data_IF_593293453209
#
_entry.id   IF_593293453209
#
_cell.length_a   1.000
_cell.length_b   1.000
_cell.length_c   1.000
_cell.angle_alpha   90.00
_cell.angle_beta   90.00
_cell.angle_gamma   90.00
#
_symmetry.space_group_name_H-M   'P 1'
#
loop_
_entity.id
_entity.type
_entity.pdbx_description
1 polymer ?
#
# COMPACT_ATOMS: atom_id res chain seq x y z
N UNK A 1 -25.86 -16.39 1.05
CA UNK A 1 -24.95 -16.09 1.94
C UNK A 1 -24.72 -15.35 2.82
N UNK A 2 -24.66 -15.41 4.09
CA UNK A 2 -24.32 -14.82 5.16
C UNK A 2 -23.23 -13.82 5.12
N UNK A 3 -23.24 -12.52 4.80
CA UNK A 3 -22.05 -11.45 4.32
C UNK A 3 -21.58 -11.20 5.94
N UNK A 4 -20.42 -11.22 5.95
CA UNK A 4 -19.79 -11.12 8.12
C UNK A 4 -18.84 -9.70 7.54
N UNK A 5 -18.40 -9.51 6.10
CA UNK A 5 -17.99 -8.59 5.85
C UNK A 5 -17.53 -7.33 4.82
N UNK A 6 -17.90 -6.20 4.93
CA UNK A 6 -17.75 -5.47 3.25
C UNK A 6 -16.65 -4.47 3.45
N UNK A 7 -15.70 -4.75 2.48
CA UNK A 7 -14.42 -4.56 2.07
C UNK A 7 -14.44 -3.83 0.56
N UNK A 8 -13.70 -2.43 1.16
CA UNK A 8 -13.57 -1.61 -0.40
C UNK A 8 -11.88 -2.39 -0.82
N UNK A 9 -11.82 -2.89 -1.59
CA UNK A 9 -10.36 -2.90 -2.20
C UNK A 9 -9.57 -1.30 -3.41
N UNK A 10 -9.20 -0.31 -3.47
CA UNK A 10 -9.01 0.26 -4.17
C UNK A 10 -7.84 0.09 -4.80
N UNK A 11 -7.59 0.43 -6.22
CA UNK A 11 -7.17 0.05 -7.16
C UNK A 11 -6.55 -1.57 -7.78
N UNK A 12 -7.61 -2.08 -7.41
CA UNK A 12 -7.73 -3.90 -7.40
C UNK A 12 -7.56 -4.59 -8.70
N UNK A 13 -7.88 -3.36 -9.56
CA UNK A 13 -7.50 -3.27 -11.25
C UNK A 13 -5.81 -3.50 -11.77
N UNK A 14 -5.05 -3.03 -10.84
CA UNK A 14 -3.80 -3.00 -10.69
C UNK A 14 -2.96 -4.09 -10.67
N UNK A 15 -1.80 -3.56 -10.38
CA UNK A 15 -0.92 -5.13 -10.33
C UNK A 15 -0.86 -5.75 -9.33
N UNK A 16 -0.51 -5.25 -8.29
CA UNK A 16 -0.53 -5.68 -6.40
C UNK A 16 -2.37 -5.96 -5.87
N UNK A 17 -3.10 -4.88 -6.39
CA UNK A 17 -4.61 -4.92 -6.08
C UNK A 17 -5.60 -6.22 -6.09
N UNK A 18 -4.88 -6.44 -7.81
CA UNK A 18 -5.61 -7.76 -8.61
C UNK A 18 -5.59 -9.08 -7.58
N UNK A 19 -3.95 -9.10 -6.88
CA UNK A 19 -3.80 -10.30 -6.39
C UNK A 19 -4.23 -10.64 -4.82
N UNK A 20 -4.21 -8.98 -4.16
CA UNK A 20 -5.30 -8.86 -3.19
C UNK A 20 -6.73 -9.36 -3.41
N UNK A 21 -7.25 -8.62 -3.94
CA UNK A 21 -8.86 -8.64 -4.71
C UNK A 21 -9.22 -10.47 -4.60
N UNK A 22 -8.33 -10.91 -5.10
CA UNK A 22 -8.12 -12.45 -5.68
C UNK A 22 -8.23 -13.25 -4.64
N UNK A 23 -7.31 -12.77 -4.01
CA UNK A 23 -7.12 -13.57 -2.29
C UNK A 23 -7.75 -13.45 -1.65
N UNK A 24 -8.73 -12.27 -1.39
CA UNK A 24 -10.04 -11.94 -0.36
C UNK A 24 -11.21 -12.68 -1.13
N UNK A 25 -11.36 -12.69 -2.30
CA UNK A 25 -12.66 -13.07 -2.89
C UNK A 25 -12.41 -14.83 -2.89
N UNK A 26 -11.54 -15.46 -3.02
CA UNK A 26 -10.89 -17.14 -2.65
C UNK A 26 -11.50 -17.24 -1.62
N UNK A 27 -10.29 -16.58 -0.52
CA UNK A 27 -10.23 -17.13 0.86
C UNK A 27 -11.51 -17.07 1.92
N UNK A 28 -11.83 -15.89 1.25
CA UNK A 28 -12.93 -15.60 2.25
C UNK A 28 -14.42 -15.07 2.30
N UNK A 29 -14.91 -16.52 1.58
CA UNK A 29 -16.34 -16.42 0.58
C UNK A 29 -17.33 -15.80 1.92
N UNK A 30 -17.40 -15.25 2.69
CA UNK A 30 -17.98 -14.73 3.58
C UNK A 30 -18.15 -13.31 3.65
N UNK A 31 -17.04 -12.76 3.22
CA UNK A 31 -16.66 -11.19 2.99
C UNK A 31 -17.22 -10.78 1.78
N UNK A 32 -18.05 -9.88 1.62
CA UNK A 32 -17.98 -9.29 0.13
C UNK A 32 -16.74 -7.92 -0.43
N UNK A 33 -16.12 -8.26 -1.50
CA UNK A 33 -15.12 -7.32 -1.64
C UNK A 33 -15.37 -6.44 -2.98
N UNK A 34 -15.62 -4.83 -2.52
CA UNK A 34 -16.34 -4.24 -3.72
C UNK A 34 -14.78 -3.43 -4.19
N UNK A 35 -14.05 -3.93 -5.24
CA UNK A 35 -12.99 -3.60 -5.90
C UNK A 35 -13.38 -1.92 -6.86
N UNK A 36 -12.95 -1.07 -6.10
CA UNK A 36 -13.15 0.12 -6.98
C UNK A 36 -11.41 0.74 -7.32
N UNK A 37 -12.12 0.98 -8.30
CA UNK A 37 -10.94 1.41 -9.48
C UNK A 37 -10.79 2.18 -10.60
N UNK A 38 -10.38 3.24 -10.94
CA UNK A 38 -10.41 4.12 -12.17
C UNK A 38 -10.04 3.72 -13.35
N UNK A 39 -9.67 2.49 -13.44
CA UNK A 39 -9.13 2.04 -14.87
C UNK A 39 -8.22 3.60 -15.70
N UNK A 40 -7.20 3.41 -14.45
CA UNK A 40 -6.50 4.26 -15.60
C UNK A 40 -5.43 3.41 -16.94
N UNK A 41 -4.45 4.17 -17.32
CA UNK A 41 -3.57 3.74 -17.62
C UNK A 41 -3.12 1.99 -17.12
N UNK A 42 -2.89 1.85 -15.69
CA UNK A 42 -2.43 0.58 -15.25
C UNK A 42 -3.42 -0.58 -14.86
N UNK A 43 -4.83 0.29 -14.85
CA UNK A 43 -5.66 -0.47 -14.00
C UNK A 43 -6.24 -1.61 -15.81
N UNK A 44 -6.48 -2.80 -15.15
CA UNK A 44 -7.31 -3.87 -16.25
C UNK A 44 -7.88 -4.90 -15.44
N UNK A 45 -9.22 -4.93 -15.92
CA UNK A 45 -10.43 -5.86 -15.49
C UNK A 45 -9.63 -7.36 -16.12
N UNK A 46 -8.89 -7.45 -16.92
CA UNK A 46 -8.74 -8.74 -17.82
C UNK A 46 -7.69 -9.34 -16.23
N UNK A 47 -7.22 -9.27 -15.66
CA UNK A 47 -6.44 -9.00 -14.49
C UNK A 47 -7.36 -10.64 -13.34
N UNK A 48 -8.80 -10.04 -13.40
CA UNK A 48 -9.67 -10.42 -12.61
C UNK A 48 -10.76 -11.40 -13.18
N UNK A 49 -10.23 -11.87 -14.41
CA UNK A 49 -11.52 -12.36 -15.48
C UNK A 49 -11.67 -14.11 -14.69
N UNK A 50 -10.68 -14.25 -13.82
CA UNK A 50 -11.06 -15.67 -13.07
C UNK A 50 -12.15 -15.27 -11.82
N UNK A 51 -12.27 -14.44 -11.63
CA UNK A 51 -13.08 -13.95 -10.29
C UNK A 51 -14.77 -12.96 -10.80
N UNK A 52 -14.60 -12.69 -11.67
CA UNK A 52 -15.62 -11.32 -12.29
C UNK A 52 -17.39 -12.08 -11.93
N UNK A 53 -17.44 -13.58 -12.10
CA UNK A 53 -18.27 -13.66 -11.53
C UNK A 53 -19.04 -14.70 -10.48
N UNK A 54 -17.67 -14.36 -9.21
CA UNK A 54 -17.98 -14.69 -7.84
C UNK A 54 -18.67 -13.73 -7.43
N UNK A 55 -19.81 -14.61 -6.34
CA UNK A 55 -20.77 -14.30 -5.64
C UNK A 55 -20.83 -13.05 -4.76
N UNK A 56 -19.53 -12.77 -4.41
CA UNK A 56 -18.85 -12.05 -3.46
C UNK A 56 -18.17 -11.22 -3.79
N UNK A 57 -17.74 -10.89 -4.71
CA UNK A 57 -16.88 -9.29 -5.59
C UNK A 57 -18.24 -8.73 -6.26
N UNK A 58 -18.03 -7.46 -6.59
CA UNK A 58 -18.40 -6.65 -7.38
C UNK A 58 -17.36 -5.34 -7.38
N UNK A 59 -16.96 -4.69 -8.65
CA UNK A 59 -16.55 -4.07 -9.19
C UNK A 59 -17.10 -2.41 -9.60
N UNK A 60 -16.52 -1.89 -8.78
CA UNK A 60 -17.37 -0.18 -8.78
C UNK A 60 -15.68 0.75 -9.31
N UNK A 61 -16.69 1.13 -10.92
CA UNK A 61 -15.16 2.28 -11.61
C UNK A 61 -15.68 3.61 -10.79
N UNK A 62 -14.71 3.77 -10.28
CA UNK A 62 -14.49 5.46 -9.23
C UNK A 62 -13.45 6.01 -9.33
N UNK A 63 -13.39 6.99 -9.21
CA UNK A 63 -12.27 7.57 -8.89
C UNK A 63 -11.80 8.29 -6.93
N UNK A 64 -10.80 7.74 -6.27
CA UNK A 64 -10.92 8.04 -4.79
C UNK A 64 -10.94 9.69 -4.60
N UNK A 65 -10.43 10.31 -5.54
CA UNK A 65 -10.85 11.89 -5.32
C UNK A 65 -12.26 12.59 -5.57
N UNK A 66 -13.50 11.44 -5.81
CA UNK A 66 -14.64 11.74 -5.61
C UNK A 66 -15.29 11.37 -4.29
N UNK A 67 -15.08 12.18 -3.20
CA UNK A 67 -15.75 12.44 -1.92
C UNK A 67 -17.24 11.87 -2.39
N UNK A 68 -18.03 12.21 -2.67
CA UNK A 68 -19.00 12.37 -2.66
C UNK A 68 -19.60 11.08 -3.51
N UNK A 69 -18.57 10.43 -4.14
CA UNK A 69 -19.54 8.95 -4.96
C UNK A 69 -18.90 8.02 -3.69
N UNK A 70 -17.62 8.16 -3.42
CA UNK A 70 -16.81 7.39 -1.74
C UNK A 70 -17.95 7.15 -0.50
N UNK A 71 -18.37 8.96 -0.49
CA UNK A 71 -19.47 8.64 0.37
C UNK A 71 -20.52 8.18 0.53
N UNK A 72 -21.19 7.66 -0.52
CA UNK A 72 -22.23 7.14 -1.09
C UNK A 72 -21.90 5.42 -1.42
N UNK A 73 -20.51 5.25 -1.84
CA UNK A 73 -20.52 3.94 -1.09
C UNK A 73 -20.31 3.11 -0.21
N UNK A 74 -19.67 3.69 0.63
CA UNK A 74 -19.64 3.63 2.19
C UNK A 74 -20.75 3.31 3.04
N UNK A 75 -22.18 4.21 2.41
CA UNK A 75 -23.31 4.17 3.11
C UNK A 75 -23.73 2.66 2.21
N UNK A 76 -23.98 2.54 0.60
CA UNK A 76 -24.64 1.61 -0.15
C UNK A 76 -24.25 0.19 0.55
N UNK A 77 -23.00 0.01 0.73
CA UNK A 77 -22.53 -1.49 0.60
C UNK A 77 -21.82 -1.24 2.50
N UNK A 78 -22.32 -0.82 3.13
CA UNK A 78 -22.03 -0.89 4.72
C UNK A 78 -20.99 -1.56 4.53
N UNK A 79 -19.78 -0.46 4.34
CA UNK A 79 -18.23 -0.53 4.33
C UNK A 79 -17.70 -1.09 6.16
N UNK A 80 -17.18 -1.51 5.86
CA UNK A 80 -16.62 -2.10 7.51
C UNK A 80 -14.80 -1.89 7.44
N UNK A 81 -14.05 -2.21 6.15
CA UNK A 81 -12.74 -2.06 6.07
C UNK A 81 -12.57 -1.32 4.33
N UNK A 82 -11.48 -1.12 4.38
CA UNK A 82 -10.71 -0.43 2.94
C UNK A 82 -9.61 -0.67 3.39
N UNK A 83 -9.10 -1.51 2.12
CA UNK A 83 -7.61 -1.79 1.98
C UNK A 83 -6.67 -0.91 0.70
N UNK A 84 -6.43 0.05 0.87
CA UNK A 84 -6.18 1.48 0.29
C UNK A 84 -4.62 1.34 -0.78
N UNK A 85 -4.68 0.51 -1.82
CA UNK A 85 -3.55 0.09 -3.08
C UNK A 85 -4.04 1.41 -4.27
N UNK A 86 -4.77 2.19 -4.70
CA UNK A 86 -5.11 3.19 -5.58
C UNK A 86 -3.68 4.21 -5.40
N UNK A 87 -3.27 3.93 -6.20
CA UNK A 87 -2.20 5.43 -6.47
C UNK A 87 -1.68 5.52 -7.97
N UNK A 88 -0.98 6.62 -7.77
CA UNK A 88 -0.20 6.95 -8.84
C UNK A 88 1.87 6.58 -8.48
N UNK A 89 2.36 5.82 -9.05
CA UNK A 89 3.60 4.99 -8.64
C UNK A 89 4.52 5.24 -9.43
N UNK A 90 4.48 5.98 -10.39
CA UNK A 90 5.55 6.11 -11.41
C UNK A 90 6.72 6.55 -11.33
N UNK A 91 7.60 7.05 -10.69
CA UNK A 91 8.78 8.41 -10.18
C UNK A 91 8.85 9.00 -11.81
N UNK A 92 9.64 8.21 -12.96
CA UNK A 92 9.33 9.71 -13.88
C UNK A 92 8.44 10.18 -14.38
N UNK A 93 7.06 9.54 -13.93
CA UNK A 93 5.83 10.22 -14.40
C UNK A 93 5.68 11.67 -12.88
N UNK A 94 5.92 11.21 -11.87
CA UNK A 94 6.33 12.35 -11.16
C UNK A 94 6.78 13.41 -10.82
N UNK A 95 8.00 13.13 -12.13
CA UNK A 95 8.63 14.27 -12.24
C UNK A 95 8.17 15.40 -13.07
N UNK A 96 7.50 14.73 -14.39
CA UNK A 96 6.58 15.26 -15.10
C UNK A 96 5.76 15.89 -14.96
N UNK A 97 4.90 15.44 -14.03
CA UNK A 97 3.31 15.90 -13.43
C UNK A 97 3.00 15.30 -11.91
N UNK A 98 3.93 16.15 -11.18
CA UNK A 98 3.61 15.93 -9.78
C UNK A 98 2.28 16.38 -9.00
N UNK A 99 1.75 17.45 -9.96
CA UNK A 99 0.05 17.36 -9.52
C UNK A 99 -0.69 16.42 -9.55
N UNK A 100 -0.53 15.54 -10.69
CA UNK A 100 -1.25 14.24 -10.26
C UNK A 100 -1.18 13.31 -9.36
N UNK A 101 -0.04 13.29 -9.11
CA UNK A 101 0.69 12.33 -8.08
C UNK A 101 -0.03 13.41 -6.76
N UNK A 102 0.39 14.15 -6.20
CA UNK A 102 -0.40 14.72 -5.02
C UNK A 102 -2.16 15.04 -4.92
N UNK A 103 -2.47 14.96 -6.16
CA UNK A 103 -4.05 14.75 -6.09
C UNK A 103 -4.80 13.20 -6.03
N UNK A 104 -3.51 12.59 -6.85
CA UNK A 104 -4.41 11.11 -6.65
C UNK A 104 -3.96 10.62 -5.00
N UNK A 105 -2.56 10.34 -4.81
CA UNK A 105 -2.03 9.97 -3.44
C UNK A 105 -2.14 10.62 -2.17
N UNK A 106 -2.47 11.99 -2.27
CA UNK A 106 -2.64 12.61 -1.20
C UNK A 106 -4.11 12.69 -0.73
N UNK A 107 -4.85 13.48 -1.66
CA UNK A 107 -6.10 13.95 -1.89
C UNK A 107 -7.10 13.21 -1.68
N UNK A 108 -6.66 12.32 -2.43
CA UNK A 108 -7.88 10.45 -2.92
C UNK A 108 -7.57 9.74 -1.71
N UNK A 109 -5.85 9.45 -0.83
CA UNK A 109 -5.99 8.99 0.47
C UNK A 109 -6.92 10.15 1.57
N UNK A 110 -7.26 11.31 1.62
CA UNK A 110 -7.60 12.05 2.65
C UNK A 110 -9.45 11.85 2.13
N UNK A 111 -9.68 11.82 0.88
CA UNK A 111 -11.07 11.60 0.79
C UNK A 111 -11.90 10.31 1.33
N UNK A 112 -10.91 9.20 1.57
CA UNK A 112 -11.43 7.95 1.48
C UNK A 112 -11.11 7.80 2.93
N UNK A 113 -9.96 8.92 4.07
CA UNK A 113 -9.83 8.51 5.11
C UNK A 113 -11.45 9.53 5.92
N UNK A 114 -11.85 10.63 5.20
CA UNK A 114 -13.30 11.44 6.05
C UNK A 114 -14.02 10.64 5.56
N UNK A 115 -14.34 10.31 4.22
CA UNK A 115 -15.68 9.33 4.25
C UNK A 115 -15.92 7.98 5.01
N UNK A 116 -14.58 7.09 5.64
CA UNK A 116 -14.78 6.21 6.18
C UNK A 116 -14.94 6.77 7.85
N UNK A 117 -14.55 8.06 7.93
CA UNK A 117 -14.88 8.34 9.22
C UNK A 117 -16.24 8.82 9.51
N UNK A 118 -16.39 8.99 8.75
CA UNK A 118 -18.20 9.80 8.79
C UNK A 118 -18.83 8.95 8.78
N UNK A 119 -18.44 7.24 8.22
CA UNK A 119 -19.64 6.65 8.34
C UNK A 119 -19.40 6.09 9.24
N UNK A 120 -18.20 5.29 9.76
CA UNK A 120 -18.23 4.75 10.82
C UNK A 120 -18.40 5.31 11.90
N UNK A 121 -18.29 6.70 12.34
CA UNK A 121 -18.76 7.48 12.98
C UNK A 121 -20.03 7.41 13.43
N UNK A 122 -20.89 7.77 12.54
CA UNK A 122 -22.78 7.52 12.33
C UNK A 122 -23.39 6.14 12.22
N UNK A 123 -22.28 5.28 12.76
CA UNK A 123 -22.99 3.90 13.54
C UNK A 123 -23.69 4.12 14.83
N UNK A 124 -24.20 3.24 15.34
CA UNK A 124 -25.18 3.06 16.27
C UNK A 124 -24.19 2.47 17.48
N UNK A 125 -23.30 1.90 16.94
CA UNK A 125 -22.09 1.42 18.18
C UNK A 125 -20.62 1.64 17.73
N UNK A 126 -20.30 3.19 17.92
CA UNK A 126 -18.72 3.43 17.09
C UNK A 126 -17.63 3.11 17.83
N UNK A 127 -16.81 1.82 17.79
CA UNK A 127 -16.20 1.17 18.27
C UNK A 127 -14.94 1.98 18.40
N UNK A 128 -14.29 2.63 17.45
CA UNK A 128 -12.94 3.01 17.91
C UNK A 128 -13.60 4.39 18.30
N UNK A 129 -14.85 5.05 18.91
CA UNK A 129 -14.78 6.52 19.21
C UNK A 129 -14.79 6.39 20.79
N UNK A 130 -14.99 5.05 21.37
CA UNK A 130 -14.81 4.01 23.01
C UNK A 130 -13.50 4.39 23.55
N UNK A 131 -12.89 3.91 22.29
CA UNK A 131 -10.98 3.40 23.04
C UNK A 131 -10.32 5.39 22.22
N UNK A 132 -10.89 5.58 21.14
CA UNK A 132 -10.36 7.19 21.23
C UNK A 132 -10.01 8.07 22.69
N UNK A 133 -11.18 7.91 23.16
CA UNK A 133 -10.94 9.00 24.35
C UNK A 133 -10.26 8.64 25.72
N UNK A 134 -9.62 7.23 25.71
CA UNK A 134 -9.31 6.80 26.61
C UNK A 134 -7.62 6.72 26.10
N UNK A 135 -7.55 6.47 25.14
CA UNK A 135 -5.85 6.96 24.15
C UNK A 135 -5.41 8.40 24.41
N UNK A 136 -6.46 9.35 24.23
CA UNK A 136 -5.88 10.28 24.29
C UNK A 136 -5.69 11.20 25.75
N UNK A 137 -5.38 10.57 26.99
CA UNK A 137 -5.00 10.77 28.00
C UNK A 137 -3.92 9.87 28.87
N UNK A 138 -3.08 9.30 28.25
CA UNK A 138 -1.94 8.60 28.72
C UNK A 138 -0.99 8.73 27.81
N UNK A 139 0.23 9.37 27.72
CA UNK A 139 1.33 9.29 27.15
C UNK A 139 1.77 9.96 26.45
N UNK A 140 2.23 10.61 25.66
CA UNK A 140 2.96 10.98 24.71
C UNK A 140 4.77 10.55 24.55
N UNK A 141 5.07 9.54 25.67
CA UNK A 141 5.67 8.34 25.15
C UNK A 141 5.40 7.11 24.27
N UNK A 142 5.38 7.98 23.14
CA UNK A 142 5.93 6.54 21.98
C UNK A 142 5.65 4.79 22.02
N UNK A 143 5.22 4.34 23.69
CA UNK A 143 5.48 3.12 23.76
C UNK A 143 4.05 2.36 23.64
N UNK A 144 4.05 1.14 22.99
CA UNK A 144 2.74 0.52 23.26
C UNK A 144 1.97 0.14 24.18
N UNK A 145 1.72 1.01 25.51
CA UNK A 145 1.82 0.29 27.12
C UNK A 145 0.65 -0.52 26.98
N UNK A 146 -0.50 -0.98 26.07
CA UNK A 146 -1.45 -1.52 26.13
C UNK A 146 -0.85 -3.29 24.99
N UNK A 147 -0.60 -3.99 25.59
CA UNK A 147 -0.09 -5.60 24.95
C UNK A 147 -1.78 -5.74 23.80
N UNK A 148 -1.06 -5.27 22.50
CA UNK A 148 -2.90 -6.15 22.04
C UNK A 148 -3.13 -7.41 22.17
N UNK A 149 -4.27 -7.23 23.67
CA UNK A 149 -4.18 -9.14 24.14
C UNK A 149 -5.93 -8.97 23.41
N UNK A 150 -6.39 -8.01 22.61
CA UNK A 150 -7.98 -8.14 21.75
C UNK A 150 -7.20 -8.87 20.93
N UNK A 151 -8.44 -9.94 21.02
CA UNK A 151 -8.55 -10.67 19.61
C UNK A 151 -8.72 -10.25 18.47
N UNK A 152 -8.31 -10.25 17.32
CA UNK A 152 -8.40 -9.94 16.09
C UNK A 152 -10.02 -9.48 15.86
N UNK A 153 -11.01 -10.51 16.26
CA UNK A 153 -12.29 -10.46 16.32
C UNK A 153 -12.93 -9.20 16.62
N UNK A 154 -12.66 -8.44 17.32
CA UNK A 154 -13.43 -7.51 18.62
C UNK A 154 -13.16 -6.07 17.50
N UNK A 155 -12.40 -5.88 16.48
CA UNK A 155 -12.03 -4.59 15.68
C UNK A 155 -13.31 -4.29 14.17
N UNK A 156 -14.31 -4.18 14.62
CA UNK A 156 -15.48 -3.89 13.58
C UNK A 156 -15.35 -3.16 12.44
N UNK A 157 -13.97 -2.50 12.46
CA UNK A 157 -13.72 -1.01 11.23
C UNK A 157 -12.51 -0.80 11.21
N UNK A 158 -11.73 -1.18 9.71
CA UNK A 158 -10.21 -1.04 9.91
C UNK A 158 -9.97 0.36 8.57
N UNK A 159 -9.14 0.89 8.26
CA UNK A 159 -8.74 1.27 6.96
C UNK A 159 -7.21 0.65 7.19
N UNK A 160 -6.91 0.13 6.10
CA UNK A 160 -5.26 -0.18 5.91
C UNK A 160 -4.67 0.33 4.62
N UNK A 161 -3.52 1.09 4.50
CA UNK A 161 -2.95 1.99 3.82
C UNK A 161 -1.29 1.09 3.39
N UNK A 162 -1.72 1.16 2.16
CA UNK A 162 -0.44 0.41 1.39
C UNK A 162 1.10 1.38 1.04
N UNK A 163 1.84 1.62 1.73
CA UNK A 163 2.70 2.44 1.31
C UNK A 163 4.03 1.80 0.45
N UNK A 164 4.82 2.59 0.72
CA UNK A 164 6.43 1.98 -0.21
C UNK A 164 7.69 2.69 1.02
N UNK A 165 8.64 1.60 0.86
CA UNK A 165 10.06 1.90 1.17
C UNK A 165 10.83 3.28 1.05
N UNK A 166 10.45 3.69 -0.28
CA UNK A 166 10.52 4.93 -0.91
C UNK A 166 10.43 6.49 0.13
N UNK A 167 9.69 6.27 0.52
CA UNK A 167 9.34 7.45 2.35
C UNK A 167 10.39 7.73 2.84
N UNK A 168 11.42 6.33 3.19
CA UNK A 168 12.80 6.40 3.87
C UNK A 168 13.87 7.37 3.32
N UNK A 169 13.87 7.55 1.85
CA UNK A 169 14.44 8.07 0.75
C UNK A 169 15.96 6.93 0.42
N UNK A 170 17.12 6.91 0.77
CA UNK A 170 18.35 6.28 0.23
C UNK A 170 19.20 5.75 1.69
N UNK A 171 19.99 4.81 1.64
CA UNK A 171 20.58 4.06 2.46
C UNK A 171 21.90 4.61 1.75
N UNK A 172 22.88 5.33 2.23
CA UNK A 172 24.20 5.27 1.92
C UNK A 172 24.71 4.03 1.70
N UNK A 173 25.53 3.66 1.13
CA UNK A 173 26.18 2.53 0.88
C UNK A 173 27.65 2.85 1.60
N UNK A 174 27.58 3.20 2.72
CA UNK A 174 29.50 3.28 3.52
C UNK A 174 30.05 1.72 3.09
N UNK A 175 30.42 1.33 2.66
CA UNK A 175 31.82 0.46 2.02
C UNK A 175 32.61 0.94 3.40
N UNK A 176 32.84 0.37 4.47
CA UNK A 176 34.16 0.13 5.15
C UNK A 176 34.96 0.02 4.33
N UNK A 177 36.10 1.03 4.25
CA UNK A 177 37.52 0.75 3.76
C UNK A 177 38.23 -0.87 3.34
N UNK A 178 38.20 -1.22 2.22
CA UNK A 178 38.52 -2.84 2.45
C UNK A 178 37.64 -4.26 2.04
N UNK A 179 36.38 -3.63 2.26
CA UNK A 179 35.34 -4.98 1.88
C UNK A 179 34.66 -5.13 0.58
N UNK A 180 35.26 -5.80 -0.50
CA UNK A 180 34.96 -5.82 -1.71
C UNK A 180 33.17 -5.81 -1.67
N UNK A 181 32.61 -5.28 -2.54
CA UNK A 181 31.05 -4.95 -2.74
C UNK A 181 30.40 -6.66 -3.03
N UNK A 182 29.39 -6.80 -2.23
CA UNK A 182 28.91 -8.13 -2.00
C UNK A 182 28.44 -9.08 -3.55
N UNK A 183 29.21 -8.35 -4.56
CA UNK A 183 28.87 -8.76 -6.37
C UNK A 183 29.77 -9.62 -6.61
N UNK A 184 30.60 -10.01 -6.21
CA UNK A 184 31.74 -10.27 -6.65
C UNK A 184 31.65 -12.13 -7.04
N UNK A 185 31.64 -12.42 -8.18
CA UNK A 185 30.85 -13.76 -8.68
C UNK A 185 32.04 -14.66 -8.39
N UNK A 186 32.15 -15.02 -6.97
CA UNK A 186 32.91 -16.22 -6.87
C UNK A 186 32.39 -16.55 -5.44
N UNK A 187 31.28 -17.51 -5.92
CA UNK A 187 30.97 -18.35 -4.57
C UNK A 187 32.15 -18.68 -3.74
N UNK A 188 32.22 -18.26 -2.50
CA UNK A 188 33.06 -18.57 -1.35
C UNK A 188 32.29 -18.66 -0.45
N UNK A 189 32.43 -19.84 0.19
CA UNK A 189 31.73 -20.01 1.55
C UNK A 189 32.10 -19.44 2.75
N UNK A 190 31.91 -18.22 2.62
CA UNK A 190 32.24 -17.23 3.83
C UNK A 190 30.85 -16.75 4.20
N UNK A 191 30.41 -16.56 5.77
CA UNK A 191 29.13 -16.22 6.26
C UNK A 191 29.20 -15.00 5.87
N UNK A 192 28.46 -14.04 5.08
CA UNK A 192 28.22 -13.04 5.18
C UNK A 192 27.30 -12.36 6.17
N UNK A 193 27.78 -11.85 7.29
CA UNK A 193 27.07 -11.40 8.19
C UNK A 193 26.68 -10.22 7.34
N UNK A 194 25.63 -9.64 6.99
CA UNK A 194 25.22 -8.47 7.19
C UNK A 194 24.87 -7.96 8.43
N UNK A 195 25.36 -6.81 8.85
CA UNK A 195 25.32 -6.39 9.70
C UNK A 195 23.48 -5.54 9.99
N UNK A 196 22.84 -6.66 10.66
CA UNK A 196 21.46 -6.65 10.64
C UNK A 196 20.95 -5.04 11.24
N UNK A 197 20.72 -4.10 11.30
CA UNK A 197 20.28 -2.60 11.81
C UNK A 197 20.99 -2.01 11.25
N UNK A 198 22.31 -1.73 9.97
CA UNK A 198 22.80 -0.31 9.83
C UNK A 198 22.53 -0.33 8.61
N UNK A 199 22.29 -1.47 7.90
CA UNK A 199 22.10 -1.19 6.07
C UNK A 199 20.32 -1.19 5.84
N UNK A 200 19.41 -1.06 6.59
CA UNK A 200 18.12 -1.41 6.48
C UNK A 200 17.11 -0.31 7.09
N UNK A 201 16.09 -0.30 6.74
CA UNK A 201 15.00 0.96 7.10
C UNK A 201 14.45 0.21 8.18
N UNK A 202 14.65 0.52 9.14
CA UNK A 202 13.58 0.42 10.69
C UNK A 202 11.90 0.89 10.40
N UNK A 203 10.86 0.93 10.99
CA UNK A 203 9.58 1.54 11.33
C UNK A 203 10.17 2.76 12.41
N UNK A 204 10.98 3.15 13.11
CA UNK A 204 11.72 4.28 13.45
C UNK A 204 12.20 5.43 12.25
N UNK A 205 13.15 4.49 11.32
CA UNK A 205 13.43 5.28 9.97
C UNK A 205 12.85 6.78 10.06
N UNK A 206 13.22 8.10 10.15
CA UNK A 206 12.55 9.22 9.69
C UNK A 206 12.58 9.00 8.44
N UNK A 207 11.34 9.72 7.37
CA UNK A 207 10.97 10.09 6.72
C UNK A 207 11.85 10.70 6.19
N UNK A 208 12.32 10.88 4.64
CA UNK A 208 13.21 11.52 3.45
C UNK A 208 13.15 11.18 2.57
N UNK A 209 11.84 11.20 1.71
CA UNK A 209 11.37 11.35 0.29
C UNK A 209 12.21 12.00 -0.35
N UNK A 210 12.42 11.76 -1.53
CA UNK A 210 13.62 12.90 -2.29
C UNK A 210 12.72 12.50 -4.37
N UNK A 211 11.45 12.24 -4.45
CA UNK A 211 10.89 12.23 -4.81
C UNK A 211 9.38 12.84 -5.28
N UNK A 212 8.69 13.23 -6.22
CA UNK A 212 7.17 13.90 -6.03
C UNK A 212 6.17 12.70 -5.79
N UNK A 213 6.76 11.44 -6.29
CA UNK A 213 5.93 10.33 -5.85
C UNK A 213 5.97 10.08 -4.53
N UNK A 214 7.36 10.02 -3.82
CA UNK A 214 7.85 9.50 -2.28
C UNK A 214 7.33 10.38 -1.38
N UNK A 215 7.30 11.72 -1.87
CA UNK A 215 6.93 12.74 -1.12
C UNK A 215 5.39 12.47 -1.51
N UNK A 216 4.59 12.55 -2.19
CA UNK A 216 3.22 12.49 -2.09
C UNK A 216 2.73 11.00 -1.52
N UNK A 217 3.52 9.59 -1.58
CA UNK A 217 3.26 8.66 -0.37
C UNK A 217 3.62 9.12 1.40
N UNK A 218 4.67 9.91 1.50
CA UNK A 218 5.03 9.91 2.61
C UNK A 218 3.73 11.28 3.32
N UNK A 219 3.50 12.13 2.32
CA UNK A 219 2.15 12.48 3.08
C UNK A 219 0.63 12.45 3.24
N UNK A 220 0.35 11.16 2.36
CA UNK A 220 -0.69 10.37 2.56
C UNK A 220 -0.29 9.72 4.03
N UNK A 221 0.53 8.91 3.84
CA UNK A 221 1.07 8.30 5.27
C UNK A 221 1.19 8.78 6.43
N UNK A 222 1.35 9.99 6.45
CA UNK A 222 1.12 11.27 7.20
C UNK A 222 -0.30 11.47 7.78
N UNK A 223 -0.99 11.46 6.76
CA UNK A 223 -2.85 11.54 7.01
C UNK A 223 -3.51 10.64 7.43
N UNK A 224 -3.23 9.16 7.48
CA UNK A 224 -3.46 8.05 7.65
C UNK A 224 -3.08 7.88 9.48
N UNK A 225 -2.18 8.49 9.48
CA UNK A 225 -1.22 8.91 10.86
C UNK A 225 -2.08 9.68 11.84
N UNK A 226 -2.34 11.00 11.42
CA UNK A 226 -3.39 12.12 11.69
C UNK A 226 -4.54 11.56 12.28
N UNK A 227 -5.10 10.91 11.24
CA UNK A 227 -6.29 10.46 11.67
C UNK A 227 -6.60 9.59 12.45
N UNK A 228 -5.20 8.45 12.93
CA UNK A 228 -5.65 7.78 13.79
C UNK A 228 -5.31 8.68 14.96
N UNK A 229 -4.16 10.01 15.02
CA UNK A 229 -3.89 10.13 16.28
C UNK A 229 -5.25 10.91 16.80
N UNK A 230 -5.58 11.83 16.04
CA UNK A 230 -6.55 12.85 16.71
C UNK A 230 -8.36 12.26 16.45
N UNK A 231 -8.33 11.29 16.11
CA UNK A 231 -10.03 10.34 16.19
C UNK A 231 -9.80 9.24 16.42
N UNK A 232 -8.47 8.99 16.63
CA UNK A 232 -8.49 7.56 17.23
C UNK A 232 -9.23 6.45 16.11
N UNK A 233 -8.99 6.48 14.90
CA UNK A 233 -9.69 5.90 13.36
C UNK A 233 -8.37 4.79 13.79
N UNK A 234 -9.19 3.86 13.68
CA UNK A 234 -8.20 2.26 13.24
C UNK A 234 -7.30 1.78 11.94
N UNK A 235 -6.12 2.20 12.00
CA UNK A 235 -5.64 2.76 10.83
C UNK A 235 -4.46 1.58 11.29
N UNK A 236 -3.78 1.05 9.85
CA UNK A 236 -2.80 -0.33 9.35
C UNK A 236 -1.89 1.34 8.44
N UNK A 237 -0.67 1.05 8.51
CA UNK A 237 -0.10 1.79 7.18
C UNK A 237 1.44 0.82 7.29
N UNK A 238 1.45 0.29 5.70
CA UNK A 238 2.91 -0.63 5.67
C UNK A 238 3.78 0.04 4.63
N UNK A 239 4.73 -0.20 5.04
CA UNK A 239 5.66 0.00 3.53
C UNK A 239 6.16 -0.95 3.01
N UNK A 240 5.76 -1.22 1.47
CA UNK A 240 6.20 -2.54 0.65
C UNK A 240 7.65 -2.11 0.36
N UNK A 241 8.58 -2.44 -0.12
CA UNK A 241 9.75 -3.04 -1.21
C UNK A 241 9.65 -2.79 -2.78
N UNK A 242 10.36 -3.36 -3.52
CA UNK A 242 9.80 -3.30 -4.71
C UNK A 242 8.83 -4.93 -4.94
N UNK A 243 7.83 -4.74 -5.54
CA UNK A 243 6.80 -5.88 -5.95
C UNK A 243 7.84 -6.43 -7.76
N UNK A 244 7.41 -7.97 -7.76
CA UNK A 244 7.77 -8.49 -9.06
C UNK A 244 6.70 -9.19 -9.01
N UNK A 245 5.93 -9.86 -10.10
CA UNK A 245 5.22 -10.86 -10.70
C UNK A 245 3.96 -11.16 -11.61
N UNK A 246 3.27 -12.08 -11.43
CA UNK A 246 2.68 -11.22 -12.66
C UNK A 246 1.38 -10.66 -12.65
N UNK A 247 0.82 -9.74 -14.01
CA UNK A 247 0.33 -8.75 -14.45
C UNK A 247 1.03 -7.17 -13.72
N UNK A 248 1.75 -7.01 -13.94
CA UNK A 248 3.14 -6.32 -13.58
C UNK A 248 3.23 -5.57 -14.93
N UNK A 249 2.61 -4.23 -14.52
CA UNK A 249 2.61 -3.62 -15.61
C UNK A 249 3.96 -2.83 -16.69
N UNK A 250 4.58 -3.37 -17.71
CA UNK A 250 5.40 -3.50 -18.48
C UNK A 250 6.17 -2.20 -18.55
N UNK A 251 6.36 -1.05 -17.86
CA UNK A 251 6.97 -0.10 -17.16
C UNK A 251 8.13 -0.35 -16.29
N UNK A 252 7.85 -0.98 -15.78
CA UNK A 252 8.71 -1.42 -14.68
C UNK A 252 10.00 -2.32 -14.97
N UNK A 253 10.97 -2.13 -13.79
CA UNK A 253 11.99 -2.76 -14.23
C UNK A 253 11.70 -4.22 -14.94
N UNK A 254 11.56 -5.06 -14.44
CA UNK A 254 11.84 -6.19 -14.32
C UNK A 254 11.03 -6.66 -16.07
N UNK A 255 9.61 -6.32 -16.06
CA UNK A 255 8.66 -6.36 -17.33
C UNK A 255 9.24 -5.77 -18.24
N UNK A 256 9.54 -4.58 -18.22
CA UNK A 256 9.93 -3.76 -19.11
C UNK A 256 11.50 -4.24 -19.98
N UNK A 257 12.55 -4.96 -19.34
CA UNK A 257 14.00 -5.73 -19.45
C UNK A 257 13.44 -6.90 -19.91
N UNK A 258 12.05 -8.01 -19.43
CA UNK A 258 12.11 -9.26 -19.91
C UNK A 258 11.60 -8.89 -21.79
N UNK A 259 10.12 -8.25 -21.88
CA UNK A 259 10.05 -7.30 -23.29
C UNK A 259 10.91 -6.83 -24.06
N UNK A 260 12.47 -6.08 -23.44
CA UNK A 260 12.86 -5.49 -24.36
C UNK A 260 14.17 -6.87 -24.75
N UNK A 261 14.43 -7.41 -23.88
CA UNK A 261 14.92 -8.56 -24.33
C UNK A 261 14.23 -9.44 -25.71
N UNK A 262 13.26 -10.06 -25.50
CA UNK A 262 12.50 -10.74 -26.25
C UNK A 262 12.45 -9.64 -27.63
N UNK A 263 12.54 -8.60 -27.99
CA UNK A 263 12.42 -7.57 -29.14
C UNK A 263 13.82 -7.61 -29.34
N UNK A 264 14.67 -7.65 -29.13
CA UNK A 264 16.32 -7.53 -28.92
C UNK A 264 16.49 -5.88 -28.99
N UNK A 265 15.67 -5.35 -27.85
CA UNK A 265 15.91 -3.42 -27.83
C UNK A 265 16.82 -3.53 -26.51
N UNK A 266 17.44 -2.47 -26.23
CA UNK A 266 18.36 -1.82 -25.09
C UNK A 266 17.98 -1.86 -24.03
N UNK A 267 18.44 -2.22 -22.40
CA UNK A 267 17.98 -2.25 -21.58
C UNK A 267 18.40 -1.25 -21.07
N UNK A 268 17.18 -0.27 -20.26
CA UNK A 268 17.91 1.28 -20.08
C UNK A 268 18.49 1.00 -18.34
N UNK A 269 19.55 1.44 -18.45
CA UNK A 269 20.19 1.38 -17.17
C UNK A 269 20.56 2.67 -16.45
N UNK A 270 20.28 2.77 -15.25
CA UNK A 270 20.03 4.12 -14.70
C UNK A 270 21.27 4.64 -13.93
N UNK A 271 22.21 5.60 -14.77
CA UNK A 271 23.54 5.85 -13.36
C UNK A 271 24.46 4.83 -13.67
N UNK A 272 24.85 4.13 -12.92
CA UNK A 272 25.85 3.03 -13.05
C UNK A 272 25.47 1.52 -12.99
N UNK A 273 24.23 1.75 -12.82
CA UNK A 273 23.61 0.43 -12.92
C UNK A 273 23.85 -0.32 -10.92
N UNK A 274 24.42 0.52 -10.08
CA UNK A 274 24.54 0.36 -8.75
C UNK A 274 23.39 0.23 -8.10
N UNK A 275 21.98 0.34 -8.54
CA UNK A 275 21.12 0.53 -7.43
C UNK A 275 20.66 -0.66 -6.58
N UNK A 276 20.80 -0.85 -5.28
CA UNK A 276 20.25 -2.05 -4.64
C UNK A 276 18.72 -1.68 -4.57
N UNK A 277 18.06 -3.19 -4.48
CA UNK A 277 16.55 -3.05 -4.19
C UNK A 277 16.47 -4.28 -3.54
N UNK A 278 15.74 -4.50 -2.69
CA UNK A 278 14.78 -5.18 -2.19
C UNK A 278 13.94 -5.83 -2.92
N UNK A 279 13.24 -7.45 -3.14
CA UNK A 279 12.43 -7.45 -4.03
C UNK A 279 11.30 -8.25 -3.60
N UNK A 280 10.19 -8.16 -3.81
CA UNK A 280 8.96 -9.26 -2.69
C UNK A 280 7.92 -9.73 -3.92
N UNK A 281 7.69 -11.12 -3.80
CA UNK A 281 7.36 -11.73 -4.87
C UNK A 281 5.75 -11.45 -4.95
N UNK A 282 4.92 -10.83 -5.50
CA UNK A 282 3.26 -10.04 -5.63
C UNK A 282 2.46 -10.76 -4.65
N UNK A 283 2.45 -12.22 -4.55
CA UNK A 283 1.08 -13.32 -4.11
C UNK A 283 1.93 -13.03 -2.52
N UNK A 284 3.20 -13.45 -2.46
CA UNK A 284 3.49 -13.20 -0.61
C UNK A 284 3.12 -12.19 -0.39
N UNK A 285 3.21 -11.22 -0.68
CA UNK A 285 2.82 -9.62 -0.21
C UNK A 285 0.91 -9.37 0.18
N UNK A 286 0.38 -9.90 -1.20
CA UNK A 286 -0.81 -10.03 -0.50
C UNK A 286 -1.18 -10.75 0.56
#
# INVERSE_FOLDING_TARGET
MNIRRNIIITGGAGFIGSHVVRLFVNKYPDYHIINLDKLTYAGNLANLKDIEDKPNYTFVKADICDFDTINTLMEQYHVDGIIHLAAESHVDRSIKDPFTFARTNVMGTLSLLQAAKLYWESQPNPYYIRHSKEYYIKDIDCKPTVPFSGEFEDIECRFYHISTDEVYGALELTHPEGIEPPFTTKASSGKHHLAYGEEFFLETTKYNPHSPYSASKASSDHFVRAFHDTYGMPTIVTNCSNNYGPYQFPEKLIPLFINNIRHCKPLPVYGKGENVRDWLYVEDHA
#
